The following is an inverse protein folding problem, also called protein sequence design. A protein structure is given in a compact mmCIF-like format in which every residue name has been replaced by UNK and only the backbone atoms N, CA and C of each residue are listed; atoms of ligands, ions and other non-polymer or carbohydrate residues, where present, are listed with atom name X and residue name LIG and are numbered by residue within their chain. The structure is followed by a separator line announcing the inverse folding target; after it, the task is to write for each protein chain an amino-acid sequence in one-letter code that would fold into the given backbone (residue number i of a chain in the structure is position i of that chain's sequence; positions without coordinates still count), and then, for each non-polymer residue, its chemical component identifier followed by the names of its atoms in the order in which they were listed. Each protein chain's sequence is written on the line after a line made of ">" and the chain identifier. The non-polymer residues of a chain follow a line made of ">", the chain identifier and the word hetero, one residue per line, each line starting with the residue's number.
data_IF_512416677495
#
_entry.id   IF_512416677495
#
_cell.length_a   1.000
_cell.length_b   1.000
_cell.length_c   1.000
_cell.angle_alpha   90.00
_cell.angle_beta   90.00
_cell.angle_gamma   90.00
#
_symmetry.space_group_name_H-M   'P 1'
#
loop_
_entity.id
_entity.type
_entity.pdbx_description
1 polymer ?
#
# COMPACT_ATOMS: atom_id res chain seq x y z
N UNK A 1 16.79 9.94 18.94
CA UNK A 1 18.39 10.14 18.54
C UNK A 1 18.32 9.41 17.44
N UNK A 2 19.62 9.36 16.61
CA UNK A 2 20.67 8.90 15.56
C UNK A 2 19.83 7.36 15.00
N UNK A 3 20.30 6.49 16.49
CA UNK A 3 20.13 5.36 16.61
C UNK A 3 18.74 4.49 15.69
N UNK A 4 17.70 5.56 17.01
CA UNK A 4 16.59 4.86 16.67
C UNK A 4 16.00 5.33 14.64
N UNK A 5 16.55 6.44 14.48
CA UNK A 5 16.46 7.10 12.62
C UNK A 5 17.17 5.96 11.96
N UNK A 6 18.26 5.19 12.19
CA UNK A 6 19.03 4.37 11.39
C UNK A 6 17.88 3.13 11.69
N UNK A 7 17.77 2.54 12.45
CA UNK A 7 16.83 1.27 13.01
C UNK A 7 15.31 1.48 11.94
N UNK A 8 14.84 2.39 11.93
CA UNK A 8 13.69 2.67 11.08
C UNK A 8 13.68 2.74 9.77
N UNK A 9 15.20 3.40 9.70
CA UNK A 9 14.99 3.66 8.18
C UNK A 9 15.55 2.14 7.70
N UNK A 10 16.65 1.33 8.17
CA UNK A 10 16.67 -0.26 7.91
C UNK A 10 15.58 -1.10 7.68
N UNK A 11 14.47 -0.76 8.65
CA UNK A 11 12.99 -1.61 8.40
C UNK A 11 12.66 -0.96 7.08
N UNK A 12 12.15 0.40 6.91
CA UNK A 12 11.76 0.75 6.20
C UNK A 12 11.93 0.32 4.46
N UNK A 13 13.47 0.13 4.71
CA UNK A 13 14.29 -0.47 3.35
C UNK A 13 14.19 -2.44 3.62
N UNK A 14 14.09 -2.72 4.04
CA UNK A 14 13.42 -4.12 4.39
C UNK A 14 12.39 -4.65 4.01
N UNK A 15 11.83 -3.83 4.35
CA UNK A 15 10.02 -3.92 4.02
C UNK A 15 9.30 -4.27 2.56
N UNK A 16 10.27 -2.59 2.31
CA UNK A 16 10.13 -2.62 0.73
C UNK A 16 10.69 -3.47 -0.55
N UNK A 17 11.99 -3.82 -0.18
CA UNK A 17 12.34 -5.18 -0.33
C UNK A 17 11.43 -6.15 -0.61
N UNK A 18 11.18 -6.72 0.65
CA UNK A 18 9.83 -7.69 0.30
C UNK A 18 8.92 -7.52 0.03
N UNK A 19 8.30 -6.27 0.20
CA UNK A 19 7.16 -6.03 -0.92
C UNK A 19 7.51 -5.68 -2.46
N UNK A 20 8.45 -5.47 -2.74
CA UNK A 20 8.79 -5.25 -4.20
C UNK A 20 9.09 -7.39 -4.56
N UNK A 21 9.30 -7.60 -3.94
CA UNK A 21 9.55 -9.46 -4.18
C UNK A 21 8.04 -10.30 -4.52
N UNK A 22 7.73 -9.97 -3.28
CA UNK A 22 6.10 -10.13 -3.43
C UNK A 22 5.48 -9.73 -4.80
N UNK A 23 4.97 -8.58 -4.71
CA UNK A 23 4.40 -7.67 -6.37
C UNK A 23 5.16 -8.20 -7.48
N UNK A 24 6.27 -8.66 -7.57
CA UNK A 24 7.11 -9.81 -9.06
C UNK A 24 6.08 -10.92 -9.11
N UNK A 25 6.35 -11.44 -7.61
CA UNK A 25 5.75 -12.93 -7.88
C UNK A 25 3.98 -13.03 -8.19
N UNK A 26 3.16 -12.12 -7.76
CA UNK A 26 1.73 -11.86 -7.94
C UNK A 26 1.57 -12.18 -9.18
N UNK A 27 1.71 -10.95 -10.25
CA UNK A 27 1.50 -10.74 -11.45
C UNK A 27 2.25 -9.36 -12.43
N UNK A 28 2.64 -9.93 -13.63
CA UNK A 28 3.49 -9.43 -14.44
C UNK A 28 2.44 -8.25 -15.28
N UNK A 29 1.29 -8.81 -14.85
CA UNK A 29 -0.08 -7.56 -15.14
C UNK A 29 -0.71 -6.33 -14.17
N UNK A 30 -0.15 -6.79 -12.82
CA UNK A 30 -0.80 -5.34 -11.78
C UNK A 30 0.76 -4.43 -11.63
N UNK A 31 0.84 -3.55 -12.42
CA UNK A 31 1.29 -2.36 -12.32
C UNK A 31 1.50 -2.08 -10.80
N UNK A 32 2.10 -1.27 -10.29
CA UNK A 32 2.11 -0.95 -8.38
C UNK A 32 2.14 0.57 -9.11
N UNK A 33 0.79 1.77 -9.09
CA UNK A 33 0.59 2.96 -9.82
C UNK A 33 1.15 4.29 -8.62
N UNK A 34 1.04 3.69 -6.85
CA UNK A 34 1.58 4.13 -5.84
C UNK A 34 1.05 3.53 -4.46
N UNK A 35 1.92 4.05 -3.77
CA UNK A 35 2.34 3.61 -2.06
C UNK A 35 1.88 4.28 -1.48
N UNK A 36 1.33 3.84 0.19
CA UNK A 36 1.43 4.20 1.30
C UNK A 36 1.29 3.60 2.41
N UNK A 37 2.84 4.36 3.66
CA UNK A 37 2.84 3.31 4.56
C UNK A 37 1.63 3.85 5.44
N UNK A 38 1.42 3.09 6.34
CA UNK A 38 0.27 3.42 7.72
C UNK A 38 1.58 4.52 9.04
N UNK A 39 0.82 4.96 9.19
CA UNK A 39 1.62 6.26 10.23
C UNK A 39 2.23 5.14 11.47
N UNK A 40 1.29 4.10 11.82
CA UNK A 40 1.69 3.48 13.51
C UNK A 40 2.04 2.06 12.99
N UNK A 41 1.55 1.34 12.06
CA UNK A 41 1.35 -0.37 12.13
C UNK A 41 2.79 -0.76 10.65
N UNK A 42 2.84 -1.77 10.83
CA UNK A 42 3.57 -2.76 9.80
C UNK A 42 2.69 -2.74 8.37
N UNK A 43 1.72 -1.82 8.03
CA UNK A 43 1.36 -1.83 6.83
C UNK A 43 1.47 -0.59 5.51
N UNK A 44 1.12 -1.51 4.49
CA UNK A 44 1.70 -0.69 3.21
C UNK A 44 0.36 -0.69 2.41
N UNK A 45 -0.24 0.23 1.71
CA UNK A 45 -1.12 0.02 1.12
C UNK A 45 -0.50 0.19 -0.69
N UNK A 46 -0.74 -0.61 -1.37
CA UNK A 46 -0.53 -0.60 -3.13
C UNK A 46 -1.92 -0.38 -3.62
N UNK A 47 -1.69 0.66 -4.46
CA UNK A 47 -2.14 0.70 -5.31
C UNK A 47 -2.16 0.10 -6.98
N UNK A 48 -3.20 0.13 -7.91
CA UNK A 48 -2.80 -1.12 -8.68
C UNK A 48 -3.50 -0.50 -10.24
N UNK A 49 -2.90 -0.72 -10.97
CA UNK A 49 -3.52 -0.50 -12.70
C UNK A 49 -4.30 -1.13 -12.76
N UNK A 50 -4.64 -2.24 -12.47
CA UNK A 50 -6.11 -3.06 -12.22
C UNK A 50 -7.63 -2.50 -11.67
N UNK A 51 -7.21 -1.50 -10.85
CA UNK A 51 -8.34 -0.57 -10.24
C UNK A 51 -8.44 -1.40 -8.81
N UNK A 52 -7.56 -2.49 -8.25
CA UNK A 52 -7.01 -2.89 -7.17
C UNK A 52 -6.31 -1.82 -6.50
N UNK A 53 -7.06 -2.04 -5.02
CA UNK A 53 -5.91 -1.09 -3.58
C UNK A 53 -5.60 -2.55 -3.13
N UNK A 54 -4.16 -2.91 -2.88
CA UNK A 54 -3.68 -3.97 -1.38
C UNK A 54 -3.61 -3.74 -0.41
N UNK A 55 -3.74 -3.93 0.81
CA UNK A 55 -3.16 -3.68 2.27
C UNK A 55 -2.67 -4.74 2.70
N UNK A 56 -1.10 -5.06 2.54
CA UNK A 56 -0.08 -5.49 2.94
C UNK A 56 0.56 -4.91 4.78
N UNK A 57 0.74 -6.59 5.45
CA UNK A 57 1.70 -6.34 6.28
C UNK A 57 3.00 -6.90 5.84
N UNK A 58 3.93 -5.62 5.93
CA UNK A 58 5.29 -6.00 5.47
C UNK A 58 6.07 -6.62 6.40
N UNK A 59 6.09 -6.45 7.23
CA UNK A 59 6.91 -7.73 8.47
C UNK A 59 6.60 -9.10 7.52
N UNK A 60 5.14 -9.22 8.06
CA UNK A 60 4.88 -10.82 7.52
C UNK A 60 5.21 -11.06 6.24
N UNK A 61 5.40 -10.53 5.53
CA UNK A 61 4.82 -10.20 3.76
C UNK A 61 3.60 -11.01 3.67
N UNK A 62 2.68 -10.93 4.23
CA UNK A 62 1.32 -11.14 3.91
C UNK A 62 0.13 -9.89 3.81
N UNK A 63 -0.80 -10.35 2.35
CA UNK A 63 -1.90 -9.73 2.48
C UNK A 63 -3.15 -9.73 3.34
N UNK A 64 -3.45 -8.48 4.14
CA UNK A 64 -4.50 -8.41 4.58
C UNK A 64 -5.81 -8.26 4.42
N UNK A 65 -6.13 -7.26 3.09
CA UNK A 65 -7.01 -7.48 2.53
C UNK A 65 -6.80 -6.59 1.06
N UNK A 66 -8.15 -6.97 0.30
CA UNK A 66 -8.64 -6.70 -0.91
C UNK A 66 -9.41 -5.56 -1.52
N UNK A 67 -9.21 -4.46 -1.83
CA UNK A 67 -10.30 -3.33 -2.54
C UNK A 67 -10.26 -3.61 -4.23
N UNK A 68 -11.52 -4.01 -4.26
CA UNK A 68 -11.69 -3.78 -5.73
C UNK A 68 -12.83 -2.97 -6.31
N UNK A 69 -12.30 -1.40 -6.27
CA UNK A 69 -13.63 -0.54 -6.28
C UNK A 69 -13.41 0.55 -7.43
N UNK A 70 -12.21 0.27 -8.25
CA UNK A 70 -12.09 1.41 -9.54
C UNK A 70 -12.05 0.73 -10.84
N UNK A 71 -12.69 1.00 -11.90
CA UNK A 71 -12.86 0.90 -12.83
C UNK A 71 -11.63 1.21 -13.51
N UNK A 72 -10.72 0.54 -13.93
CA UNK A 72 -9.44 1.26 -14.30
C UNK A 72 -8.10 1.79 -12.98
N UNK A 73 -6.91 2.38 -13.67
CA UNK A 73 -6.19 2.41 -12.48
C UNK A 73 -6.25 2.96 -11.46
N UNK A 74 -5.58 3.06 -10.12
CA UNK A 74 -5.25 3.65 -9.15
C UNK A 74 -4.17 4.26 -8.84
N UNK A 75 -4.69 5.70 -9.01
CA UNK A 75 -3.46 6.61 -9.03
C UNK A 75 -2.74 7.21 -8.09
N UNK A 76 -3.46 6.93 -7.02
CA UNK A 76 -3.34 7.36 -5.54
C UNK A 76 -3.99 6.74 -4.62
N UNK A 77 -3.16 6.43 -3.57
CA UNK A 77 -3.76 6.13 -2.59
C UNK A 77 -3.02 6.56 -0.70
N UNK A 78 -3.93 7.24 -0.18
CA UNK A 78 -3.33 7.71 1.51
C UNK A 78 -3.70 7.68 2.29
N UNK A 79 -3.39 6.70 3.46
CA UNK A 79 -3.93 6.36 5.21
C UNK A 79 -4.25 7.38 5.97
N UNK A 80 -5.49 7.54 6.44
CA UNK A 80 -6.10 8.24 7.01
C UNK A 80 -4.74 8.72 8.47
N UNK A 81 -4.34 9.63 9.14
CA UNK A 81 -3.72 9.91 10.00
C UNK A 81 -3.77 9.01 11.51
N UNK A 82 -4.85 9.19 11.91
CA UNK A 82 -5.24 8.97 13.11
C UNK A 82 -6.90 7.73 13.17
N UNK A 83 -7.63 7.72 11.72
CA UNK A 83 -8.80 6.71 11.91
C UNK A 83 -8.29 5.18 11.13
N UNK A 84 -9.02 4.31 11.21
CA UNK A 84 -9.07 2.79 10.09
C UNK A 84 -9.48 3.09 8.78
N UNK A 85 -8.99 4.52 8.03
CA UNK A 85 -9.50 4.79 6.67
C UNK A 85 -8.42 5.06 5.92
N UNK A 86 -8.15 5.10 4.33
CA UNK A 86 -7.42 5.18 3.64
C UNK A 86 -8.33 5.76 2.23
N UNK A 87 -8.35 6.87 1.66
CA UNK A 87 -8.52 7.27 0.40
C UNK A 87 -7.36 6.51 -0.67
N UNK A 88 -8.80 6.62 -1.85
CA UNK A 88 -7.71 6.25 -3.33
C UNK A 88 -8.66 7.24 -4.45
N UNK A 89 -7.60 8.08 -5.37
CA UNK A 89 -8.15 7.80 -6.21
C UNK A 89 -8.13 7.31 -7.91
N UNK A 90 -9.07 7.18 -8.61
CA UNK A 90 -8.35 6.44 -10.15
C UNK A 90 -8.85 6.97 -11.41
N UNK A 91 -8.75 6.44 -12.35
CA UNK A 91 -8.97 7.01 -13.82
C UNK A 91 -10.06 6.98 -13.99
N UNK A 92 -11.01 6.02 -13.13
CA UNK A 92 -12.60 6.20 -13.17
C UNK A 92 -13.59 7.22 -12.87
N UNK A 93 -12.47 8.66 -12.53
CA UNK A 93 -12.93 9.65 -12.06
C UNK A 93 -13.92 9.78 -10.34
N UNK A 94 -13.40 8.47 -9.91
CA UNK A 94 -14.02 8.09 -8.36
C UNK A 94 -12.72 8.55 -7.07
N UNK A 95 -13.26 9.20 -6.22
CA UNK A 95 -12.73 9.08 -5.08
C UNK A 95 -12.95 8.48 -4.16
N UNK A 96 -13.06 7.20 -3.19
CA UNK A 96 -13.07 6.56 -2.30
C UNK A 96 -12.42 6.39 -1.22
N UNK A 97 -13.50 6.38 -0.31
CA UNK A 97 -12.90 6.26 1.20
C UNK A 97 -13.34 5.12 1.50
N UNK A 98 -12.45 4.61 2.35
CA UNK A 98 -12.83 3.11 2.95
C UNK A 98 -11.62 2.74 4.38
N UNK A 99 -13.10 1.80 4.87
CA UNK A 99 -12.37 1.50 6.23
C UNK A 99 -11.66 -0.03 6.28
N UNK A 100 -11.15 -0.25 7.35
CA UNK A 100 -10.05 -1.42 7.41
C UNK A 100 -9.81 -1.92 8.47
#
# INVERSE_FOLDING_TARGET
>A
MAREKEEEEEEEATAQKSFIMLTKFETKSNRVKGLSFHPKRPWILASLHSGVVQLWDYRMGTLIDRFDEHDGPVRGVDFHSNQPLFVSGGDDYKIKVEDF
#
